data_IF_259667315162
#
_entry.id   IF_259667315162
#
_cell.length_a   1.000
_cell.length_b   1.000
_cell.length_c   1.000
_cell.angle_alpha   90.00
_cell.angle_beta   90.00
_cell.angle_gamma   90.00
#
_symmetry.space_group_name_H-M   'P 1'
#
loop_
_entity.id
_entity.type
_entity.pdbx_description
1 polymer ?
#
# COMPACT_ATOMS: atom_id res chain seq x y z
N UNK A 1 4.65 18.78 -4.61
CA UNK A 1 4.12 17.57 -4.47
C UNK A 1 3.08 18.05 -4.97
N UNK A 2 2.17 18.40 -4.84
CA UNK A 2 0.94 19.00 -5.84
C UNK A 2 1.10 18.42 -7.15
N UNK A 3 1.79 19.45 -7.81
CA UNK A 3 1.76 19.56 -9.27
C UNK A 3 2.73 18.29 -9.48
N UNK A 4 3.30 17.49 -8.96
CA UNK A 4 3.44 15.92 -9.11
C UNK A 4 2.41 14.90 -9.34
N UNK A 5 2.01 15.22 -8.32
CA UNK A 5 0.63 14.44 -8.17
C UNK A 5 -1.02 14.55 -9.63
N UNK A 6 -0.91 16.00 -9.54
CA UNK A 6 -1.15 15.95 -10.94
C UNK A 6 -0.79 15.12 -11.90
N UNK A 7 0.61 15.70 -12.25
CA UNK A 7 1.24 15.22 -13.20
C UNK A 7 1.33 13.24 -13.43
N UNK A 8 0.99 12.64 -12.19
CA UNK A 8 0.92 11.14 -12.10
C UNK A 8 -0.37 10.73 -12.55
N UNK A 9 -1.07 11.85 -11.73
CA UNK A 9 -2.95 11.23 -12.34
C UNK A 9 -3.49 11.39 -13.77
N UNK A 10 -2.42 12.10 -14.58
CA UNK A 10 -2.54 12.06 -15.80
C UNK A 10 -2.33 11.10 -16.67
N UNK A 11 -1.22 9.98 -16.05
CA UNK A 11 -1.13 8.75 -16.52
C UNK A 11 -1.94 7.66 -16.17
N UNK A 12 -2.86 7.88 -15.41
CA UNK A 12 -4.08 6.67 -15.10
C UNK A 12 -4.32 6.63 -12.88
N UNK A 13 -4.43 5.76 -12.73
CA UNK A 13 -5.48 5.38 -11.69
C UNK A 13 -3.55 5.64 -10.64
N UNK A 14 -3.52 6.01 -9.87
CA UNK A 14 -2.31 6.49 -8.62
C UNK A 14 -2.47 5.97 -7.47
N UNK A 15 -1.45 5.54 -6.87
CA UNK A 15 -1.84 4.86 -5.52
C UNK A 15 -0.14 6.31 -4.99
N UNK A 16 -0.51 6.83 -3.71
CA UNK A 16 0.02 7.64 -3.13
C UNK A 16 0.09 8.04 -1.93
N UNK A 17 1.44 7.15 -1.28
CA UNK A 17 1.81 7.01 0.13
C UNK A 17 3.00 8.05 0.44
N UNK A 18 1.69 9.16 1.56
CA UNK A 18 2.61 10.13 2.30
C UNK A 18 2.36 9.97 3.79
N UNK A 19 2.96 11.05 4.97
CA UNK A 19 1.93 11.77 5.70
C UNK A 19 0.64 12.37 5.58
N UNK A 20 -0.06 11.79 6.88
CA UNK A 20 -1.28 11.91 6.42
C UNK A 20 -1.52 13.61 5.88
N UNK A 21 -0.49 14.19 6.91
CA UNK A 21 -0.58 15.77 6.81
C UNK A 21 -0.18 16.15 5.48
N UNK A 22 0.05 15.35 4.28
CA UNK A 22 0.62 16.02 2.74
C UNK A 22 -0.27 15.71 2.08
N UNK A 23 -1.17 14.59 1.86
CA UNK A 23 -2.61 14.11 1.82
C UNK A 23 -4.38 14.48 2.43
N UNK A 24 -4.53 14.81 3.42
CA UNK A 24 -5.51 15.01 4.05
C UNK A 24 -6.07 16.50 3.44
N UNK A 25 -7.15 16.70 3.15
CA UNK A 25 -8.06 17.84 2.55
C UNK A 25 -8.26 18.87 3.30
N UNK A 26 -8.27 18.76 4.95
CA UNK A 26 -8.35 20.05 5.32
C UNK A 26 -6.76 20.59 5.74
N UNK A 27 -6.79 21.92 6.12
CA UNK A 27 -5.41 22.58 6.22
C UNK A 27 -4.51 21.88 6.87
N UNK A 28 -3.36 21.90 6.75
CA UNK A 28 -2.87 20.85 7.60
C UNK A 28 -1.97 21.74 8.49
N UNK A 29 -1.80 21.18 10.28
CA UNK A 29 -1.21 21.56 11.01
C UNK A 29 0.09 21.08 11.37
N UNK A 30 1.10 21.73 12.27
CA UNK A 30 2.20 21.05 12.78
C UNK A 30 2.64 21.99 14.22
N UNK A 31 3.31 21.39 15.36
CA UNK A 31 4.07 22.06 16.48
C UNK A 31 5.68 21.68 16.11
N UNK A 32 6.40 22.28 15.72
CA UNK A 32 7.65 22.39 15.70
C UNK A 32 8.79 23.67 16.33
N UNK A 33 8.97 23.31 16.95
CA UNK A 33 10.36 24.25 18.23
C UNK A 33 8.74 24.58 19.20
N UNK A 34 7.75 24.16 19.43
CA UNK A 34 6.80 24.83 19.72
C UNK A 34 6.10 26.07 19.24
N UNK A 35 6.27 26.29 17.59
CA UNK A 35 5.27 26.81 17.13
C UNK A 35 4.51 26.35 16.03
N UNK A 36 3.02 26.61 16.63
CA UNK A 36 2.05 26.14 15.14
C UNK A 36 2.44 26.27 13.96
N UNK A 37 2.68 25.52 12.98
CA UNK A 37 2.55 25.47 11.73
C UNK A 37 1.33 24.98 10.89
N UNK A 38 1.16 26.11 9.82
CA UNK A 38 -0.25 25.32 9.02
C UNK A 38 -0.22 25.81 7.44
N UNK A 39 -0.28 25.08 6.62
CA UNK A 39 -0.60 24.94 5.04
C UNK A 39 -1.30 24.12 4.86
N UNK A 40 -1.75 24.55 3.35
CA UNK A 40 -2.34 24.03 2.47
C UNK A 40 -1.23 22.82 1.74
N UNK A 41 -1.90 21.66 2.25
CA UNK A 41 -1.12 20.29 1.83
C UNK A 41 -1.19 19.95 0.25
N UNK A 42 -0.77 19.30 -0.19
CA UNK A 42 -0.67 18.86 -1.38
C UNK A 42 -2.52 17.98 -1.67
N UNK A 43 -2.91 17.18 -1.09
CA UNK A 43 -4.13 17.15 -0.67
C UNK A 43 -5.02 17.83 -0.85
N UNK A 44 -4.97 19.05 0.18
CA UNK A 44 -5.69 20.35 -0.14
C UNK A 44 -5.82 20.65 -1.26
N UNK A 45 -5.03 20.87 -1.84
CA UNK A 45 -5.27 21.59 -3.13
C UNK A 45 -5.44 20.32 -4.34
N UNK A 46 -4.98 19.17 -4.38
CA UNK A 46 -5.65 18.19 -5.12
C UNK A 46 -7.08 17.91 -4.89
N UNK A 47 -7.85 18.03 -4.02
CA UNK A 47 -8.83 17.62 -3.53
C UNK A 47 -9.86 18.95 -4.10
N UNK A 48 -9.66 19.60 -4.02
CA UNK A 48 -10.84 21.14 -4.89
C UNK A 48 -10.37 20.88 -6.33
N UNK A 49 -9.56 20.41 -6.99
CA UNK A 49 -9.40 20.46 -8.35
C UNK A 49 -9.68 18.60 -8.66
N UNK A 50 -9.91 17.47 -8.67
CA UNK A 50 -10.24 16.40 -8.67
C UNK A 50 -11.60 16.34 -8.28
N UNK A 51 -11.82 16.70 -6.86
CA UNK A 51 -13.17 16.72 -6.37
C UNK A 51 -13.25 14.96 -5.88
N UNK A 52 -13.98 14.00 -6.78
CA UNK A 52 -14.49 12.28 -6.51
C UNK A 52 -13.18 12.15 -7.05
N UNK A 53 -12.25 12.02 -7.67
CA UNK A 53 -11.46 11.66 -8.37
C UNK A 53 -10.64 11.11 -7.59
N UNK A 54 -10.38 12.07 -6.00
CA UNK A 54 -9.32 12.00 -5.18
C UNK A 54 -10.15 11.20 -4.09
N UNK A 55 -9.22 10.48 -3.54
CA UNK A 55 -9.72 9.67 -2.46
C UNK A 55 -8.62 9.39 -1.54
N UNK A 56 -8.73 9.69 -0.18
CA UNK A 56 -8.13 10.41 1.17
C UNK A 56 -8.11 9.19 1.97
N UNK A 57 -7.25 8.09 2.12
CA UNK A 57 -7.28 6.81 3.12
C UNK A 57 -6.23 7.12 4.19
N UNK A 58 -6.69 7.80 5.62
CA UNK A 58 -6.19 8.44 6.54
C UNK A 58 -5.20 7.02 7.36
N UNK A 59 -4.12 6.63 7.71
CA UNK A 59 -3.54 6.22 8.26
C UNK A 59 -3.28 5.93 9.95
N UNK A 60 -3.80 5.74 10.30
CA UNK A 60 -4.29 5.28 12.23
C UNK A 60 -3.15 4.01 12.23
N UNK A 61 -2.51 4.18 13.66
CA UNK A 61 -1.63 3.28 14.43
C UNK A 61 -1.80 2.84 15.58
N UNK A 62 -1.80 1.48 16.08
CA UNK A 62 -2.15 1.25 17.38
C UNK A 62 -0.86 1.42 18.04
N UNK A 63 0.20 0.80 18.32
CA UNK A 63 1.39 0.85 18.88
C UNK A 63 2.59 0.96 17.70
N UNK A 64 3.85 1.59 18.17
CA UNK A 64 5.22 1.63 17.76
C UNK A 64 5.73 1.75 18.82
N UNK A 65 5.83 0.67 19.16
CA UNK A 65 6.44 0.13 20.63
C UNK A 65 8.16 0.39 20.67
N UNK A 66 9.09 0.30 19.85
CA UNK A 66 10.45 0.33 19.87
C UNK A 66 10.37 2.02 19.90
N UNK A 67 9.45 2.63 19.68
CA UNK A 67 9.82 4.00 19.81
C UNK A 67 8.74 4.92 21.15
N UNK A 68 8.10 4.13 22.18
CA UNK A 68 7.76 4.81 22.88
C UNK A 68 6.26 4.51 22.60
N UNK A 69 5.61 4.63 21.45
CA UNK A 69 4.50 4.54 20.81
C UNK A 69 3.25 3.38 21.55
N UNK A 70 2.89 3.39 22.90
CA UNK A 70 2.14 2.26 23.56
C UNK A 70 0.61 2.02 23.37
N UNK A 71 0.15 1.13 23.80
CA UNK A 71 -1.57 1.12 23.58
C UNK A 71 -2.35 2.25 23.45
N UNK A 72 -3.04 2.47 22.41
CA UNK A 72 -4.06 3.76 22.52
C UNK A 72 -4.69 3.94 23.61
N UNK A 73 -5.05 4.69 24.28
CA UNK A 73 -6.25 5.01 25.37
C UNK A 73 -7.45 4.76 24.59
N UNK A 74 -8.43 4.08 25.31
CA UNK A 74 -9.51 3.52 25.04
C UNK A 74 -11.17 4.21 24.08
N UNK A 75 -10.52 5.51 24.72
CA UNK A 75 -11.46 6.45 24.15
C UNK A 75 -11.11 7.10 22.96
N UNK A 76 -9.54 7.32 22.37
CA UNK A 76 -9.69 7.57 21.17
C UNK A 76 -9.82 6.49 20.03
N UNK A 77 -10.31 7.39 18.73
CA UNK A 77 -10.37 6.41 17.42
C UNK A 77 -9.22 5.32 17.13
N UNK A 78 -7.78 5.19 17.84
CA UNK A 78 -7.06 4.32 17.77
C UNK A 78 -7.36 3.01 18.90
N UNK A 79 -8.16 3.83 19.88
CA UNK A 79 -7.95 2.73 20.98
C UNK A 79 -9.18 1.61 20.80
N UNK A 80 -10.33 2.74 20.01
CA UNK A 80 -11.44 1.63 19.98
C UNK A 80 -11.32 0.78 18.58
N UNK A 81 -10.34 1.05 17.57
CA UNK A 81 -9.55 -0.27 16.55
C UNK A 81 -9.04 -1.15 17.13
N UNK A 82 -8.23 -0.61 18.16
CA UNK A 82 -6.89 -1.50 18.39
C UNK A 82 -7.72 -2.70 19.35
N UNK A 83 -9.04 -2.56 20.06
CA UNK A 83 -9.52 -3.80 20.68
C UNK A 83 -10.33 -4.75 19.65
N UNK A 84 -10.10 -4.28 18.90
CA UNK A 84 -10.20 -5.21 17.88
C UNK A 84 -9.41 -6.73 17.16
N UNK A 85 -9.99 -7.40 16.84
CA UNK A 85 -9.45 -8.68 16.96
C UNK A 85 -8.23 -8.65 16.33
N UNK A 86 -8.10 -8.40 14.34
CA UNK A 86 -7.28 -8.28 13.54
C UNK A 86 -6.43 -7.28 13.74
N UNK A 87 -5.06 -7.51 13.19
CA UNK A 87 -3.46 -7.00 13.32
C UNK A 87 -4.17 -5.13 12.27
N UNK A 88 -4.75 -5.53 11.08
CA UNK A 88 -5.20 -4.81 9.79
C UNK A 88 -6.53 -4.08 9.54
N UNK A 89 -6.48 -3.19 9.64
CA UNK A 89 -8.30 -3.02 8.84
C UNK A 89 -8.35 -1.98 7.80
N UNK A 90 -9.26 -1.42 6.93
CA UNK A 90 -9.69 -1.17 6.37
C UNK A 90 -11.11 -0.17 6.67
N UNK A 91 -11.88 1.06 7.14
CA UNK A 91 -12.43 1.16 7.77
C UNK A 91 -13.09 2.20 7.34
N UNK A 92 -14.44 2.23 6.72
CA UNK A 92 -15.16 3.90 6.40
C UNK A 92 -15.36 4.54 7.26
N UNK A 93 -14.76 5.94 7.25
CA UNK A 93 -14.46 6.97 7.76
C UNK A 93 -15.47 7.56 8.24
N UNK A 94 -17.00 7.50 7.12
CA UNK A 94 -18.01 7.99 7.46
C UNK A 94 -18.98 7.11 8.47
N UNK A 95 -19.32 5.73 7.68
CA UNK A 95 -19.69 5.12 9.00
C UNK A 95 -19.05 4.65 9.97
N UNK A 96 -18.26 5.27 10.32
CA UNK A 96 -16.90 5.40 11.59
C UNK A 96 -17.87 6.50 12.51
N UNK A 97 -17.95 7.84 12.10
CA UNK A 97 -18.54 9.09 12.25
C UNK A 97 -20.16 8.60 13.03
N UNK A 98 -20.36 7.97 12.02
CA UNK A 98 -22.12 7.60 12.38
C UNK A 98 -22.17 6.78 13.10
N UNK A 99 -21.40 5.67 13.59
CA UNK A 99 -20.86 5.23 14.68
C UNK A 99 -20.85 5.67 16.28
N UNK A 100 -20.32 6.94 16.19
CA UNK A 100 -20.02 7.81 17.19
C UNK A 100 -20.90 8.24 17.42
N UNK A 101 -21.85 9.22 16.57
CA UNK A 101 -22.97 10.00 16.66
C UNK A 101 -22.53 10.95 17.18
N UNK A 102 -22.67 11.76 18.95
CA UNK A 102 -22.11 12.69 18.92
C UNK A 102 -21.58 12.42 20.24
N UNK A 103 -21.49 11.46 20.62
CA UNK A 103 -20.02 11.02 21.64
C UNK A 103 -18.84 10.53 20.34
N UNK A 104 -18.12 11.67 20.48
CA UNK A 104 -16.56 12.18 19.60
C UNK A 104 -15.81 11.92 20.66
N UNK A 105 -14.82 10.88 19.77
CA UNK A 105 -13.55 10.00 20.93
C UNK A 105 -13.02 11.33 21.11
N UNK A 106 -12.34 11.14 22.20
CA UNK A 106 -11.16 11.83 22.51
C UNK A 106 -10.02 12.39 21.50
N UNK A 107 -9.29 13.47 21.26
CA UNK A 107 -7.68 13.27 20.06
C UNK A 107 -6.56 12.42 21.39
N UNK A 108 -6.03 11.36 20.60
CA UNK A 108 -4.90 10.93 21.31
C UNK A 108 -3.95 12.05 20.91
N UNK A 109 -2.82 11.48 22.30
CA UNK A 109 -1.37 12.46 22.43
C UNK A 109 -0.13 11.59 22.01
N UNK A 110 0.40 11.26 20.92
CA UNK A 110 1.62 10.48 20.87
C UNK A 110 2.94 10.97 21.59
N UNK A 111 3.83 10.57 22.76
CA UNK A 111 4.99 11.04 22.97
C UNK A 111 5.89 11.17 21.83
N UNK A 112 5.79 10.24 20.73
CA UNK A 112 6.93 10.01 19.64
C UNK A 112 6.52 11.03 18.54
N UNK A 113 7.43 12.15 18.26
CA UNK A 113 7.41 13.22 17.52
C UNK A 113 7.01 12.60 15.67
N UNK A 114 7.51 11.77 15.65
CA UNK A 114 7.53 10.67 14.61
C UNK A 114 5.30 10.43 14.41
N UNK A 115 5.10 10.09 14.79
CA UNK A 115 3.62 9.67 15.05
C UNK A 115 2.51 10.59 15.24
N UNK A 116 1.36 11.63 14.15
CA UNK A 116 0.57 12.32 14.47
C UNK A 116 -0.64 11.32 14.23
N UNK A 117 -1.11 11.21 15.87
CA UNK A 117 -2.52 10.79 15.70
C UNK A 117 -3.44 11.50 14.83
N UNK A 118 -4.67 10.52 14.58
CA UNK A 118 -5.65 11.46 13.78
C UNK A 118 -6.42 12.40 14.80
N UNK A 119 -6.89 13.17 14.61
CA UNK A 119 -7.83 14.55 14.75
C UNK A 119 -9.36 14.06 14.28
N UNK A 120 -9.62 13.60 15.73
CA UNK A 120 -11.27 13.22 15.74
C UNK A 120 -12.81 14.00 14.65
N UNK A 121 -12.19 15.34 14.66
CA UNK A 121 -12.59 16.37 13.84
C UNK A 121 -12.90 16.25 12.47
N UNK A 122 -11.50 14.99 11.60
CA UNK A 122 -10.94 15.21 10.54
C UNK A 122 -11.65 14.02 10.20
N UNK A 123 -12.40 13.43 10.50
CA UNK A 123 -12.71 12.29 10.24
C UNK A 123 -13.20 11.53 8.95
N UNK A 124 -14.39 13.02 8.80
CA UNK A 124 -15.53 12.70 8.27
C UNK A 124 -15.00 13.55 6.67
N UNK A 125 -13.56 14.08 6.73
CA UNK A 125 -12.87 14.57 5.72
C UNK A 125 -12.10 13.41 5.25
N UNK A 126 -11.64 12.39 5.43
CA UNK A 126 -11.30 10.97 4.95
C UNK A 126 -12.49 10.00 4.19
N UNK A 127 -11.86 9.33 3.07
CA UNK A 127 -12.83 8.46 2.67
C UNK A 127 -13.02 7.00 3.62
N UNK A 128 -11.62 6.54 3.97
CA UNK A 128 -11.32 5.36 4.61
C UNK A 128 -10.21 5.67 5.58
N UNK A 129 -9.89 4.74 6.87
CA UNK A 129 -8.78 4.96 7.63
C UNK A 129 -8.45 3.27 7.44
N UNK A 130 -6.62 3.41 7.18
CA UNK A 130 -5.80 2.34 7.19
C UNK A 130 -5.22 2.20 8.81
N UNK A 131 -5.86 1.27 9.34
CA UNK A 131 -5.03 0.80 10.55
C UNK A 131 -4.60 -0.03 10.64
N UNK A 132 -3.11 0.03 11.49
CA UNK A 132 -2.16 -0.72 11.68
C UNK A 132 -2.45 -1.35 13.04
N UNK A 133 -2.61 -2.55 13.76
CA UNK A 133 -2.31 -2.55 15.30
C UNK A 133 -1.48 -2.65 15.89
N UNK A 134 0.00 -2.95 15.48
CA UNK A 134 1.62 -3.00 15.93
C UNK A 134 2.28 -2.89 15.00
N UNK A 135 2.82 -1.82 15.34
CA UNK A 135 4.51 -1.64 13.68
C UNK A 135 5.61 -2.17 14.73
N UNK A 136 5.34 -3.21 13.86
CA UNK A 136 7.43 -3.82 14.22
C UNK A 136 8.48 -3.15 14.07
N UNK A 137 9.33 -3.38 14.81
CA UNK A 137 10.60 -2.96 14.93
C UNK A 137 11.15 -3.56 13.34
N UNK A 138 10.92 -2.88 12.09
CA UNK A 138 11.59 -3.07 11.01
C UNK A 138 12.96 -3.25 11.24
N UNK A 139 14.15 -4.63 11.74
CA UNK A 139 15.18 -4.20 11.06
C UNK A 139 15.22 -4.77 9.67
N UNK A 140 15.41 -3.38 8.56
CA UNK A 140 15.44 -3.90 7.71
C UNK A 140 16.92 -4.81 7.57
N UNK A 141 16.89 -6.24 7.25
CA UNK A 141 17.90 -7.17 6.86
C UNK A 141 18.02 -6.63 5.60
N UNK A 142 18.90 -6.11 4.96
CA UNK A 142 19.15 -6.04 3.80
C UNK A 142 18.97 -6.97 2.45
N UNK A 143 19.21 -8.37 2.99
CA UNK A 143 18.79 -9.22 2.87
C UNK A 143 17.88 -9.81 2.11
N UNK A 144 16.57 -9.40 2.76
CA UNK A 144 15.32 -9.58 2.76
C UNK A 144 14.56 -8.68 1.45
N UNK A 145 15.26 -7.43 1.46
CA UNK A 145 14.80 -6.92 1.01
C UNK A 145 15.38 -7.04 -1.25
N UNK A 146 16.56 -7.74 -0.69
CA UNK A 146 17.52 -8.20 -2.01
C UNK A 146 16.67 -9.46 -2.60
N UNK A 147 16.04 -10.33 -1.87
CA UNK A 147 15.21 -11.21 -2.82
C UNK A 147 15.11 -11.30 -3.93
N UNK A 148 15.23 -11.78 -5.06
CA UNK A 148 14.34 -11.54 -6.38
C UNK A 148 13.23 -12.44 -5.82
N UNK A 149 12.41 -11.48 -6.86
CA UNK A 149 10.74 -11.75 -6.95
C UNK A 149 11.08 -12.93 -7.75
N UNK A 150 10.49 -14.53 -7.76
CA UNK A 150 10.58 -15.19 -8.45
C UNK A 150 9.51 -15.65 -9.35
N UNK A 151 10.08 -15.29 -10.86
CA UNK A 151 8.97 -15.34 -11.65
C UNK A 151 9.15 -16.44 -11.94
N UNK A 152 7.53 -16.73 -11.37
CA UNK A 152 6.58 -18.16 -12.26
C UNK A 152 6.48 -17.84 -13.48
N UNK A 153 7.17 -18.68 -14.58
CA UNK A 153 7.23 -19.03 -15.74
C UNK A 153 6.87 -20.64 -15.02
N UNK A 154 5.76 -21.26 -15.27
CA UNK A 154 5.22 -22.56 -15.37
C UNK A 154 4.84 -22.50 -17.02
N UNK A 155 6.02 -23.31 -17.88
CA UNK A 155 6.04 -24.03 -19.11
C UNK A 155 4.79 -24.45 -19.27
N UNK A 156 3.66 -25.02 -19.82
CA UNK A 156 2.89 -26.00 -19.92
C UNK A 156 3.84 -26.69 -20.52
N UNK A 157 3.92 -27.83 -20.33
CA UNK A 157 4.63 -29.20 -20.43
C UNK A 157 3.46 -30.03 -21.53
N UNK A 158 4.51 -29.92 -23.34
CA UNK A 158 3.92 -29.90 -24.36
C UNK A 158 3.98 -31.69 -23.85
N UNK A 159 3.07 -32.38 -24.27
CA UNK A 159 2.28 -33.97 -24.59
C UNK A 159 3.16 -34.51 -26.14
N UNK A 160 4.08 -35.35 -25.67
CA UNK A 160 4.76 -35.58 -26.83
C UNK A 160 4.69 -37.68 -27.15
N UNK A 161 3.67 -37.38 -27.70
CA UNK A 161 3.03 -38.99 -28.38
C UNK A 161 3.86 -39.92 -28.18
N UNK A 162 4.13 -41.17 -27.43
CA UNK A 162 4.45 -42.41 -27.65
C UNK A 162 3.97 -43.26 -28.77
N UNK A 163 5.49 -43.40 -29.59
CA UNK A 163 4.97 -44.73 -30.26
C UNK A 163 6.04 -45.61 -30.59
N UNK A 164 6.47 -47.11 -30.30
CA UNK A 164 7.01 -47.88 -30.54
C UNK A 164 7.80 -48.65 -31.57
N UNK A 165 9.41 -48.75 -31.57
CA UNK A 165 10.00 -49.23 -32.83
C UNK A 165 9.42 -50.62 -33.22
N UNK A 166 10.52 -51.13 -34.73
CA UNK A 166 10.57 -52.48 -35.04
C UNK A 166 11.54 -52.62 -35.84
N UNK A 167 12.85 -53.51 -35.06
CA UNK A 167 13.60 -53.82 -36.03
C UNK A 167 14.04 -54.00 -37.29
N UNK A 168 14.80 -53.73 -37.81
CA UNK A 168 15.31 -54.63 -39.21
C UNK A 168 16.47 -54.95 -39.97
N UNK A 169 17.43 -55.27 -40.08
CA UNK A 169 18.63 -55.83 -41.12
C UNK A 169 18.72 -55.17 -42.22
N UNK A 170 20.12 -54.85 -42.13
CA UNK A 170 21.01 -54.72 -42.96
C UNK A 170 20.91 -55.65 -44.50
N UNK A 171 21.66 -55.53 -45.64
CA UNK A 171 22.55 -54.27 -46.30
C UNK A 171 22.14 -54.16 -47.62
N UNK A 172 23.17 -53.05 -48.30
CA UNK A 172 24.44 -53.48 -49.19
C UNK A 172 23.57 -52.74 -51.02
N UNK A 173 24.84 -52.02 -51.26
CA UNK A 173 25.23 -51.96 -53.06
C UNK A 173 24.19 -51.41 -53.46
N UNK A 174 24.34 -50.23 -54.08
CA UNK A 174 25.33 -49.76 -55.70
C UNK A 174 25.01 -48.71 -56.29
N UNK A 175 25.45 -47.93 -56.74
CA UNK A 175 26.43 -46.92 -57.70
C UNK A 175 25.33 -46.37 -58.59
N UNK A 176 25.63 -44.87 -58.99
CA UNK A 176 25.26 -44.13 -60.08
C UNK A 176 25.24 -42.36 -59.81
N UNK A 177 26.18 -42.17 -60.18
CA UNK A 177 26.45 -41.11 -61.40
C UNK A 177 25.13 -39.89 -61.65
N UNK A 178 25.49 -39.04 -61.96
CA UNK A 178 26.40 -38.35 -63.01
C UNK A 178 25.83 -36.39 -62.54
N UNK A 179 26.75 -35.80 -62.75
CA UNK A 179 27.09 -34.13 -62.73
C UNK A 179 25.74 -33.54 -63.64
N UNK A 180 25.39 -32.41 -63.09
CA UNK A 180 26.13 -31.11 -63.73
C UNK A 180 24.51 -29.90 -64.42
N UNK A 181 24.50 -29.09 -64.17
CA UNK A 181 24.97 -27.34 -64.67
C UNK A 181 24.11 -27.12 -65.78
N UNK A 182 23.90 -26.27 -66.19
CA UNK A 182 24.14 -24.97 -65.39
C UNK A 182 23.46 -23.97 -64.70
#
# INVERSE_FOLDING_TARGET
MADNLFAIAERGPTLVHAHNAHLQRHKSTMRMGGLPLEWWSAGAIVSTRLGEEYAFLATALGTIRHQGVDTPPPDTVEGLLYVLPEDHYVVDSRRLVTTFGNARPAPRVSPYYGYSPLDPAHLADSDGIVFVKDVPQTVLDARELLRPVRAGHEQPSGAESDRPGRDGVRPAHSRGSVRGGP
#
